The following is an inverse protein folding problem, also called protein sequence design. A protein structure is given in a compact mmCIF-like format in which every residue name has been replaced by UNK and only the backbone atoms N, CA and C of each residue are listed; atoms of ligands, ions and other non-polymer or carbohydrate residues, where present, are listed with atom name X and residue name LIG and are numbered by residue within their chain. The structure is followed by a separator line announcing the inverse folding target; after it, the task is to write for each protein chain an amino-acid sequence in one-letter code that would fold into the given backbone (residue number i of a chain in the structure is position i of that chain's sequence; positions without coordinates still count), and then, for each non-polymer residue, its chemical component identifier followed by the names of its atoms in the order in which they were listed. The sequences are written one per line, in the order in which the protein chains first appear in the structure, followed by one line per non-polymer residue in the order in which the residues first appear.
data_IF_887310942548
#
_entry.id   IF_887310942548
#
_cell.length_a   1.000
_cell.length_b   1.000
_cell.length_c   1.000
_cell.angle_alpha   90.00
_cell.angle_beta   90.00
_cell.angle_gamma   90.00
#
_symmetry.space_group_name_H-M   'P 1'
#
loop_
_entity.id
_entity.type
_entity.pdbx_description
1 polymer ?
#
# COMPACT_ATOMS: atom_id res chain seq x y z
N UNK A 1 3.45 -17.59 -1.56
CA UNK A 1 2.89 -16.48 -1.02
C UNK A 1 2.94 -15.73 -2.46
N UNK A 2 2.30 -16.16 -3.33
CA UNK A 2 2.29 -14.98 -4.63
C UNK A 2 0.71 -14.89 -5.37
N UNK A 3 -0.37 -15.58 -4.19
CA UNK A 3 -1.47 -15.49 -5.12
C UNK A 3 -2.55 -14.42 -4.69
N UNK A 4 -1.55 -13.12 -3.42
CA UNK A 4 -2.47 -12.79 -2.92
C UNK A 4 -2.07 -10.90 -3.46
N UNK A 5 -1.00 -11.29 -4.21
CA UNK A 5 -0.56 -9.53 -4.58
C UNK A 5 -1.21 -8.94 -5.21
N UNK A 6 -2.24 -9.56 -6.25
CA UNK A 6 -2.74 -9.07 -7.61
C UNK A 6 -4.07 -8.40 -6.76
N UNK A 7 -4.74 -9.14 -5.82
CA UNK A 7 -6.06 -8.66 -5.12
C UNK A 7 -5.75 -7.74 -4.43
N UNK A 8 -4.77 -7.44 -3.94
CA UNK A 8 -4.36 -6.55 -2.92
C UNK A 8 -4.53 -5.25 -3.60
N UNK A 9 -3.89 -4.45 -4.93
CA UNK A 9 -3.34 -4.18 -5.84
C UNK A 9 -5.01 -3.93 -6.40
N UNK A 10 -5.74 -4.81 -6.73
CA UNK A 10 -6.88 -4.73 -7.62
C UNK A 10 -7.73 -3.87 -6.67
N UNK A 11 -7.75 -3.40 -5.59
CA UNK A 11 -8.64 -3.08 -4.04
C UNK A 11 -8.41 -1.68 -4.52
N UNK A 12 -6.99 -1.37 -4.96
CA UNK A 12 -6.20 0.06 -4.68
C UNK A 12 -6.28 0.82 -6.16
N UNK A 13 -6.35 -0.10 -7.00
CA UNK A 13 -5.89 0.44 -8.68
C UNK A 13 -6.56 1.77 -9.20
N UNK A 14 -8.12 1.41 -8.88
CA UNK A 14 -8.94 2.33 -9.66
C UNK A 14 -9.26 3.38 -8.51
N UNK A 15 -8.24 3.59 -7.66
CA UNK A 15 -8.68 4.95 -6.98
C UNK A 15 -7.97 6.07 -7.43
N UNK A 16 -8.91 6.94 -7.63
CA UNK A 16 -8.55 8.28 -8.23
C UNK A 16 -6.95 8.87 -7.89
N UNK A 17 -5.74 8.76 -8.48
CA UNK A 17 -4.39 9.26 -8.48
C UNK A 17 -3.46 7.92 -8.08
N UNK A 18 -4.20 7.11 -8.05
CA UNK A 18 -2.75 5.71 -7.52
C UNK A 18 -1.97 5.54 -8.33
N UNK A 19 -0.69 5.29 -8.46
CA UNK A 19 0.70 5.23 -9.40
C UNK A 19 0.91 4.14 -9.33
N UNK A 20 1.12 3.34 -8.34
CA UNK A 20 1.59 2.06 -8.14
C UNK A 20 1.49 1.65 -6.41
N UNK A 21 2.47 0.64 -5.97
CA UNK A 21 2.22 -0.16 -5.05
C UNK A 21 3.61 -0.77 -4.71
N UNK A 22 4.73 -0.92 -3.47
CA UNK A 22 5.03 -1.94 -3.45
C UNK A 22 4.68 -2.51 -2.13
N UNK A 23 5.00 -3.93 -1.86
CA UNK A 23 4.69 -4.64 -1.12
C UNK A 23 6.07 -5.53 -0.59
N UNK A 24 6.49 -4.78 0.82
CA UNK A 24 7.91 -4.78 1.59
C UNK A 24 7.81 -6.14 2.49
N UNK A 25 8.40 -7.16 2.52
CA UNK A 25 7.89 -8.57 3.46
C UNK A 25 9.72 -8.57 4.08
N UNK A 26 9.90 -8.23 5.51
CA UNK A 26 10.96 -8.93 6.22
C UNK A 26 10.49 -9.82 6.70
N UNK A 27 11.31 -11.65 5.86
CA UNK A 27 10.87 -12.91 6.98
C UNK A 27 11.36 -13.14 8.09
N UNK A 28 12.53 -12.16 8.17
CA UNK A 28 12.81 -13.13 9.63
C UNK A 28 12.00 -12.03 10.70
N UNK A 29 12.11 -11.18 10.73
CA UNK A 29 10.32 -10.45 11.46
C UNK A 29 9.37 -10.80 11.38
N UNK A 30 9.03 -11.02 9.94
CA UNK A 30 7.42 -11.62 10.08
C UNK A 30 6.79 -10.14 9.46
N UNK A 31 7.49 -8.95 9.70
CA UNK A 31 6.81 -7.64 8.89
C UNK A 31 6.51 -7.46 7.77
N UNK A 32 5.70 -6.76 7.72
CA UNK A 32 5.25 -6.13 6.34
C UNK A 32 4.95 -4.27 6.49
N UNK A 33 5.05 -3.94 4.84
CA UNK A 33 5.00 -2.70 4.61
C UNK A 33 4.12 -2.43 3.00
N UNK A 34 3.10 -2.16 3.04
CA UNK A 34 2.70 -1.21 1.68
C UNK A 34 3.27 -0.18 1.28
N UNK A 35 3.84 0.78 0.54
CA UNK A 35 4.27 1.60 0.03
C UNK A 35 3.12 1.78 -1.29
N UNK A 36 2.40 3.09 -0.88
CA UNK A 36 1.51 3.15 -2.35
C UNK A 36 1.98 4.52 -2.79
N UNK A 37 1.99 4.29 -3.78
CA UNK A 37 2.45 6.07 -4.98
C UNK A 37 1.14 6.60 -5.55
N UNK A 38 1.36 7.67 -5.13
CA UNK A 38 0.28 8.97 -5.32
C UNK A 38 0.72 9.69 -6.38
N UNK A 39 -0.68 10.49 -7.16
CA UNK A 39 -0.12 11.45 -8.24
C UNK A 39 0.15 13.06 -7.55
N UNK A 40 -0.63 12.94 -6.54
CA UNK A 40 -0.11 14.35 -5.74
C UNK A 40 -0.45 14.19 -3.81
N UNK A 41 -0.30 15.13 -3.32
CA UNK A 41 -1.30 14.73 -1.72
C UNK A 41 -2.14 15.11 -1.90
N UNK A 42 -2.55 15.93 -2.42
CA UNK A 42 -4.19 15.83 -2.59
C UNK A 42 -5.02 14.46 -2.82
N UNK A 43 -4.88 13.80 -3.40
CA UNK A 43 -5.13 12.12 -4.12
C UNK A 43 -5.13 11.63 -3.09
N UNK A 44 -3.81 11.69 -2.81
CA UNK A 44 -2.89 10.72 -1.55
C UNK A 44 -4.33 10.80 -0.38
N UNK A 45 -4.27 12.10 0.26
CA UNK A 45 -5.33 12.55 1.16
C UNK A 45 -7.06 11.66 1.08
N UNK A 46 -7.24 11.94 -0.68
CA UNK A 46 -8.75 11.65 -0.81
C UNK A 46 -9.01 10.31 -0.84
N UNK A 47 -7.49 9.56 -0.98
CA UNK A 47 -8.14 8.21 -0.66
C UNK A 47 -8.25 7.66 0.59
N UNK A 48 -7.50 8.51 2.07
CA UNK A 48 -6.94 7.56 2.95
C UNK A 48 -8.35 6.84 3.87
N UNK A 49 -9.51 7.15 3.63
CA UNK A 49 -10.62 6.38 3.93
C UNK A 49 -10.65 4.99 3.23
N UNK A 50 -10.79 5.15 1.87
CA UNK A 50 -10.77 3.56 1.36
C UNK A 50 -9.56 3.27 1.71
N UNK A 51 -8.40 3.76 1.35
CA UNK A 51 -6.97 2.69 1.86
C UNK A 51 -6.89 1.91 3.55
N UNK A 52 -7.81 3.11 4.21
CA UNK A 52 -7.67 2.72 5.64
C UNK A 52 -8.67 1.30 5.47
N UNK A 53 -10.08 1.21 4.91
CA UNK A 53 -10.62 -0.22 4.74
C UNK A 53 -9.95 -1.49 3.92
N UNK A 54 -9.23 -0.92 2.79
CA UNK A 54 -8.55 -1.99 2.40
C UNK A 54 -7.16 -2.53 3.44
N UNK A 55 -6.87 -1.67 4.53
CA UNK A 55 -5.87 -2.16 5.39
C UNK A 55 -6.10 -3.10 6.01
N UNK A 56 -7.33 -2.62 6.47
CA UNK A 56 -8.00 -3.47 7.92
C UNK A 56 -8.39 -4.69 7.07
N UNK A 57 -9.12 -4.82 6.01
CA UNK A 57 -9.50 -6.05 5.74
C UNK A 57 -8.91 -6.88 5.02
N UNK A 58 -7.68 -6.54 4.68
CA UNK A 58 -6.71 -7.27 4.45
C UNK A 58 -5.94 -7.59 5.80
N UNK A 59 -5.89 -6.91 6.95
CA UNK A 59 -4.69 -7.39 7.91
C UNK A 59 -5.87 -8.47 8.90
N UNK A 60 -7.21 -7.95 8.68
CA UNK A 60 -8.28 -9.25 9.03
C UNK A 60 -8.18 -10.59 7.93
N UNK A 61 -8.14 -10.29 7.12
CA UNK A 61 -7.99 -11.96 5.89
C UNK A 61 -6.45 -12.30 6.33
N UNK A 62 -5.26 -11.79 6.33
CA UNK A 62 -4.12 -12.61 6.90
C UNK A 62 -3.82 -12.77 8.22
N UNK A 63 -4.44 -12.18 9.29
CA UNK A 63 -4.04 -12.11 10.49
C UNK A 63 -2.92 -11.71 10.87
N UNK A 64 -2.92 -10.26 10.24
CA UNK A 64 -1.92 -9.43 10.23
C UNK A 64 -2.48 -8.33 11.38
N UNK A 65 -1.85 -7.10 12.24
CA UNK A 65 -2.24 -6.20 12.72
C UNK A 65 -1.57 -4.83 12.16
N UNK A 66 -2.36 -4.00 11.58
CA UNK A 66 -1.63 -2.75 11.74
C UNK A 66 -1.02 -2.31 12.81
N UNK A 67 0.41 -1.71 12.22
CA UNK A 67 0.88 -1.11 13.24
C UNK A 67 1.69 0.44 13.32
N UNK A 68 1.14 0.95 12.36
CA UNK A 68 1.29 2.32 11.63
C UNK A 68 0.96 2.84 10.29
N UNK A 69 0.57 3.72 10.40
CA UNK A 69 0.24 4.53 8.79
C UNK A 69 1.42 6.04 8.88
N UNK A 70 1.74 6.22 7.82
CA UNK A 70 3.05 7.15 7.52
C UNK A 70 3.33 7.79 6.21
N UNK A 71 2.99 9.29 6.35
CA UNK A 71 2.94 9.97 3.97
C UNK A 71 4.35 10.04 4.34
N UNK A 72 4.64 10.08 3.17
CA UNK A 72 6.11 10.67 2.70
C UNK A 72 6.29 11.42 1.42
N UNK A 73 7.03 11.96 1.18
CA UNK A 73 7.11 12.39 -0.67
C UNK A 73 8.24 12.20 -1.20
N UNK A 74 8.11 11.74 -2.26
CA UNK A 74 9.23 10.87 -2.83
C UNK A 74 9.93 12.28 -3.66
N UNK A 75 11.24 12.58 -2.82
CA UNK A 75 11.77 13.16 -3.22
C UNK A 75 13.09 13.32 -4.50
N UNK A 76 13.31 11.46 -4.80
CA UNK A 76 13.66 11.42 -5.91
C UNK A 76 13.37 9.71 -6.58
N UNK A 77 13.51 9.07 -7.11
CA UNK A 77 13.26 8.19 -7.64
C UNK A 77 14.33 7.67 -8.99
N UNK A 78 15.13 6.78 -8.93
CA UNK A 78 15.46 6.02 -10.09
C UNK A 78 15.18 4.22 -10.06
N UNK A 79 14.31 4.16 -10.99
CA UNK A 79 13.93 3.08 -10.88
C UNK A 79 14.40 2.33 -12.66
N UNK A 80 15.24 1.56 -12.61
CA UNK A 80 15.44 1.07 -13.75
C UNK A 80 14.36 0.42 -14.31
N UNK A 81 14.56 0.11 -15.42
CA UNK A 81 13.21 -0.56 -16.39
C UNK A 81 13.13 -1.94 -16.10
#
# INVERSE_FOLDING_TARGET
MSANSEAIVRQVQDVPGFRGVYYLVDRATGVAKSLTLWDDERTMRDSEEQAARIREETAQREGQRIVSVEHFEVGFSHLLP
#
